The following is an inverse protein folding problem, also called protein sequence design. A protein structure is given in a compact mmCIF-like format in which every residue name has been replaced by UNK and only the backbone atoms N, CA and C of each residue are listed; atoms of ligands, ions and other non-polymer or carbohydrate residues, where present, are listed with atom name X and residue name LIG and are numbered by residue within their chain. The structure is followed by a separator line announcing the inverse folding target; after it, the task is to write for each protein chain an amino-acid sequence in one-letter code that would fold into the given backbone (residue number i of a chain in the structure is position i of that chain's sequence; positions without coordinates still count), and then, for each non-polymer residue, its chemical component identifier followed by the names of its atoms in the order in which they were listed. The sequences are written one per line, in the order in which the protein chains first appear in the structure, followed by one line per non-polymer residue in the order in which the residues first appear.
data_IF_001138463195
#
_entry.id   IF_001138463195
#
_cell.length_a   1.000
_cell.length_b   1.000
_cell.length_c   1.000
_cell.angle_alpha   90.00
_cell.angle_beta   90.00
_cell.angle_gamma   90.00
#
_symmetry.space_group_name_H-M   'P 1'
#
loop_
_entity.id
_entity.type
_entity.pdbx_description
1 polymer ?
#
# COMPACT_ATOMS: atom_id res chain seq x y z
N UNK A 1 16.34 51.04 -29.36
CA UNK A 1 16.53 50.03 -28.86
C UNK A 1 14.75 50.44 -28.02
N UNK A 2 14.00 49.63 -28.54
CA UNK A 2 12.77 50.05 -27.89
C UNK A 2 12.55 49.57 -26.23
N UNK A 3 12.35 50.41 -25.42
CA UNK A 3 12.32 50.38 -24.18
C UNK A 3 10.73 49.35 -23.99
N UNK A 4 10.95 48.39 -23.64
CA UNK A 4 9.94 47.41 -23.14
C UNK A 4 8.66 48.10 -21.75
N UNK A 5 7.81 48.11 -22.01
CA UNK A 5 6.75 49.16 -20.87
C UNK A 5 7.19 48.43 -19.51
N UNK A 6 7.56 49.03 -18.24
CA UNK A 6 7.24 48.58 -17.55
C UNK A 6 5.91 48.07 -16.77
N UNK A 7 5.07 48.09 -17.53
CA UNK A 7 3.78 47.75 -16.62
C UNK A 7 3.15 46.35 -17.30
N UNK A 8 4.08 46.09 -18.32
CA UNK A 8 3.80 44.73 -18.95
C UNK A 8 4.38 43.66 -17.71
N UNK A 9 5.41 43.96 -17.27
CA UNK A 9 6.30 43.13 -16.43
C UNK A 9 5.40 42.70 -14.97
N UNK A 10 5.03 43.98 -14.55
CA UNK A 10 4.08 44.18 -13.04
C UNK A 10 2.48 43.36 -13.79
N UNK A 11 1.88 43.36 -15.16
CA UNK A 11 1.05 42.51 -15.33
C UNK A 11 1.30 40.92 -14.81
N UNK A 12 2.22 40.91 -15.73
CA UNK A 12 2.81 39.32 -15.99
C UNK A 12 2.71 39.09 -14.30
N UNK A 13 3.81 39.73 -13.03
CA UNK A 13 3.55 39.71 -11.95
C UNK A 13 2.28 39.39 -11.64
N UNK A 14 1.32 40.35 -11.62
CA UNK A 14 -0.09 40.04 -10.95
C UNK A 14 -0.91 39.05 -11.48
N UNK A 15 -0.55 39.06 -12.52
CA UNK A 15 -1.17 37.70 -13.17
C UNK A 15 -0.83 36.18 -12.81
N UNK A 16 0.97 36.16 -12.54
CA UNK A 16 1.13 34.79 -11.47
C UNK A 16 1.10 35.11 -10.75
N UNK A 17 0.99 35.89 -9.64
CA UNK A 17 0.74 35.84 -8.34
C UNK A 17 -0.54 35.72 -7.97
N UNK A 18 -1.88 36.17 -9.19
CA UNK A 18 -3.21 36.07 -8.80
C UNK A 18 -3.18 34.40 -8.67
N UNK A 19 -3.18 33.34 -9.93
CA UNK A 19 -2.92 32.27 -10.60
C UNK A 19 -2.09 31.14 -9.43
N UNK A 20 -1.09 31.78 -8.41
CA UNK A 20 -1.27 30.86 -7.25
C UNK A 20 -2.08 31.11 -6.32
N UNK A 21 -2.19 32.17 -5.91
CA UNK A 21 -3.59 32.37 -4.72
C UNK A 21 -4.87 31.21 -5.72
N UNK A 22 -4.97 31.31 -6.44
CA UNK A 22 -5.83 30.52 -6.66
C UNK A 22 -5.91 28.94 -6.49
N UNK A 23 -4.51 28.54 -7.02
CA UNK A 23 -3.85 27.14 -6.32
C UNK A 23 -3.88 26.88 -4.96
N UNK A 24 -3.56 27.87 -4.37
CA UNK A 24 -3.56 27.38 -3.30
C UNK A 24 -4.72 27.56 -2.19
N UNK A 25 -5.70 27.96 -3.05
CA UNK A 25 -7.29 28.06 -2.85
C UNK A 25 -7.94 26.89 -3.04
N UNK A 26 -7.38 26.24 -3.64
CA UNK A 26 -8.49 25.29 -4.67
C UNK A 26 -8.84 23.99 -3.05
N UNK A 27 -10.40 23.97 -3.30
CA UNK A 27 -10.78 22.60 -2.25
C UNK A 27 -10.77 21.25 -2.22
N UNK A 28 -9.89 20.53 -2.02
CA UNK A 28 -9.85 19.17 -2.00
C UNK A 28 -11.68 18.52 -2.54
N UNK A 29 -12.23 18.97 -2.10
CA UNK A 29 -13.80 18.41 -2.31
C UNK A 29 -14.27 18.08 -3.58
N UNK A 30 -13.67 19.91 -4.39
CA UNK A 30 -13.76 20.48 -5.65
C UNK A 30 -13.33 19.46 -6.49
N UNK A 31 -12.12 18.87 -6.43
CA UNK A 31 -11.13 17.85 -7.24
C UNK A 31 -11.67 16.64 -7.14
N UNK A 32 -12.49 15.75 -5.94
CA UNK A 32 -12.25 14.62 -6.32
C UNK A 32 -13.67 14.51 -6.74
N UNK A 33 -14.55 15.64 -6.18
CA UNK A 33 -16.18 15.50 -7.06
C UNK A 33 -15.69 15.61 -8.62
N UNK A 34 -14.97 16.22 -9.40
CA UNK A 34 -14.61 16.18 -10.54
C UNK A 34 -14.21 15.17 -11.56
N UNK A 35 -13.27 14.13 -10.86
CA UNK A 35 -12.30 13.03 -11.40
C UNK A 35 -13.02 11.91 -10.54
N UNK A 36 -13.74 11.62 -9.58
CA UNK A 36 -14.86 10.13 -8.96
C UNK A 36 -16.22 10.84 -8.66
N UNK A 37 -16.81 11.01 -9.89
CA UNK A 37 -18.51 11.01 -10.10
C UNK A 37 -19.23 10.41 -9.43
N UNK A 38 -18.92 9.53 -8.62
CA UNK A 38 -19.72 8.36 -8.00
C UNK A 38 -19.04 7.58 -6.71
N UNK A 39 -18.45 8.52 -5.92
CA UNK A 39 -17.13 8.35 -5.25
C UNK A 39 -18.79 7.82 -3.82
N UNK A 40 -18.67 6.37 -3.36
CA UNK A 40 -18.75 6.14 -2.35
C UNK A 40 -18.19 5.62 -1.43
N UNK A 41 -16.86 5.66 -1.60
CA UNK A 41 -15.14 5.59 -0.98
C UNK A 41 -15.02 6.67 -0.41
N UNK A 42 -14.76 7.23 -0.79
CA UNK A 42 -14.46 8.94 0.31
C UNK A 42 -15.18 10.25 0.47
N UNK A 43 -15.50 10.04 1.90
CA UNK A 43 -16.43 10.92 2.69
C UNK A 43 -16.04 12.17 3.34
N UNK A 44 -17.29 12.99 3.73
CA UNK A 44 -16.14 14.18 4.68
C UNK A 44 -14.83 14.62 4.05
N UNK A 45 -14.63 14.95 2.91
CA UNK A 45 -12.91 15.80 2.39
C UNK A 45 -13.28 17.12 2.73
N UNK A 46 -11.92 17.03 3.71
CA UNK A 46 -11.82 18.68 4.19
C UNK A 46 -10.67 19.04 4.04
N UNK A 47 -10.25 20.53 3.92
CA UNK A 47 -8.82 20.99 3.65
C UNK A 47 -8.63 21.71 2.26
N UNK A 48 -7.71 21.31 1.67
CA UNK A 48 -7.08 22.00 0.50
C UNK A 48 -6.06 20.58 -0.28
N UNK A 49 -5.72 21.08 -1.52
CA UNK A 49 -5.00 20.11 -2.32
C UNK A 49 -3.66 20.31 -2.05
N UNK A 50 -3.49 21.01 -1.09
CA UNK A 50 -1.87 20.99 -0.32
C UNK A 50 -2.02 20.07 1.04
N UNK A 51 -3.33 20.36 2.04
CA UNK A 51 -3.17 20.02 3.43
C UNK A 51 -5.00 19.81 3.32
N UNK A 52 -4.75 18.38 3.82
CA UNK A 52 -6.92 17.56 4.04
C UNK A 52 -6.55 16.74 4.52
N UNK A 53 -7.57 16.29 4.57
CA UNK A 53 -8.37 14.60 5.41
C UNK A 53 -9.69 14.09 4.39
N UNK A 54 -9.66 12.97 4.69
CA UNK A 54 -10.65 12.39 3.77
C UNK A 54 -11.16 11.32 4.88
N UNK A 55 -12.70 10.88 4.90
CA UNK A 55 -12.82 9.37 5.31
C UNK A 55 -12.77 8.38 4.14
N UNK A 56 -12.93 7.17 4.43
CA UNK A 56 -12.89 6.34 3.66
C UNK A 56 -13.52 5.14 4.35
N UNK A 57 -14.45 4.56 3.05
CA UNK A 57 -15.54 3.54 3.32
C UNK A 57 -15.38 2.50 2.64
N UNK A 58 -14.75 1.44 2.25
CA UNK A 58 -14.93 0.14 1.43
C UNK A 58 -15.27 -0.98 2.02
N UNK A 59 -16.42 -1.69 1.41
CA UNK A 59 -17.44 -2.74 2.35
C UNK A 59 -17.08 -2.19 3.73
N UNK A 60 -16.51 -3.20 4.80
CA UNK A 60 -16.60 -3.38 6.39
C UNK A 60 -15.73 -2.63 6.81
N UNK A 61 -14.43 -2.38 5.82
CA UNK A 61 -13.45 -1.24 6.26
C UNK A 61 -13.96 0.24 6.28
N UNK A 62 -13.46 1.21 7.59
CA UNK A 62 -13.25 2.58 7.06
C UNK A 62 -12.28 2.76 8.10
N UNK A 63 -12.11 4.11 7.50
CA UNK A 63 -11.14 5.10 8.43
C UNK A 63 -11.17 6.61 7.81
N UNK A 64 -9.45 6.76 7.90
CA UNK A 64 -9.25 8.59 7.92
C UNK A 64 -8.11 8.31 6.73
N UNK A 65 -8.42 9.16 6.29
CA UNK A 65 -7.23 9.38 5.00
C UNK A 65 -6.67 10.84 5.12
N UNK A 66 -5.40 11.34 5.43
CA UNK A 66 -5.13 12.62 6.06
C UNK A 66 -3.72 12.78 4.80
N UNK A 67 -3.92 13.87 4.00
CA UNK A 67 -2.78 14.31 3.36
C UNK A 67 -1.71 15.48 3.62
N UNK A 68 -0.99 15.49 3.09
CA UNK A 68 0.29 16.63 2.89
C UNK A 68 1.16 16.85 1.68
N UNK A 69 0.54 17.70 0.43
CA UNK A 69 1.12 17.70 -0.37
C UNK A 69 2.56 17.94 -0.40
N UNK A 70 3.50 17.71 -1.15
CA UNK A 70 4.92 17.93 -1.18
C UNK A 70 5.24 18.81 -2.42
N UNK A 71 5.25 20.21 -2.17
CA UNK A 71 5.30 21.40 -3.32
C UNK A 71 6.55 20.95 -4.63
N UNK A 72 7.49 20.91 -3.29
CA UNK A 72 9.02 20.76 -4.38
C UNK A 72 9.48 19.58 -4.36
N UNK A 73 8.48 18.53 -4.71
CA UNK A 73 8.45 17.32 -5.47
C UNK A 73 7.84 17.50 -7.12
N UNK A 74 7.24 18.97 -7.44
CA UNK A 74 6.80 19.38 -9.03
C UNK A 74 8.41 20.03 -9.65
N UNK A 75 9.43 20.08 -8.43
CA UNK A 75 10.66 20.19 -9.46
C UNK A 75 11.57 18.43 -10.18
N UNK A 76 11.04 17.90 -9.77
CA UNK A 76 11.09 16.31 -10.20
C UNK A 76 10.14 15.66 -10.83
N UNK A 77 9.43 16.58 -11.50
CA UNK A 77 8.23 16.08 -12.23
C UNK A 77 7.84 15.01 -11.48
N UNK A 78 7.19 14.80 -10.48
CA UNK A 78 6.18 14.00 -9.43
C UNK A 78 5.33 14.92 -8.67
N UNK A 79 3.72 14.33 -8.99
CA UNK A 79 3.32 14.81 -7.49
C UNK A 79 3.44 13.99 -6.34
N UNK A 80 4.11 14.96 -5.19
CA UNK A 80 4.41 13.91 -4.19
C UNK A 80 3.34 14.44 -2.78
N UNK A 81 3.18 13.79 -1.97
CA UNK A 81 2.54 13.46 -0.53
C UNK A 81 2.93 12.86 0.28
N UNK A 82 3.22 13.25 1.45
CA UNK A 82 3.08 12.60 2.47
C UNK A 82 1.30 11.90 2.93
N UNK A 83 1.58 11.27 3.16
CA UNK A 83 0.28 10.28 3.47
C UNK A 83 0.14 9.26 4.91
N UNK A 84 -1.25 9.18 5.61
CA UNK A 84 -1.61 8.48 7.00
C UNK A 84 -2.95 8.02 6.84
N UNK A 85 -2.74 6.96 6.81
CA UNK A 85 -4.22 6.03 6.77
C UNK A 85 -4.37 5.68 8.38
N UNK A 86 -5.32 5.65 8.94
CA UNK A 86 -5.83 4.89 9.97
C UNK A 86 -7.07 4.45 9.64
N UNK A 87 -7.60 3.04 10.38
CA UNK A 87 -8.12 2.16 10.11
C UNK A 87 -8.50 1.03 11.50
N UNK A 88 -9.29 1.95 12.20
CA UNK A 88 -8.94 0.87 13.77
C UNK A 88 -7.85 1.26 14.65
N UNK A 89 -7.44 -0.08 14.58
CA UNK A 89 -5.83 -0.26 15.13
C UNK A 89 -5.27 -0.14 14.27
N UNK A 90 -5.29 0.07 13.00
CA UNK A 90 -4.15 -0.02 11.54
C UNK A 90 -4.04 1.25 11.04
N UNK A 91 -2.56 1.93 11.30
CA UNK A 91 -1.96 3.18 11.11
C UNK A 91 -0.88 2.61 10.38
N UNK A 92 -0.93 3.81 8.84
CA UNK A 92 0.33 3.50 7.89
C UNK A 92 0.71 5.22 7.83
N UNK A 93 1.69 5.30 7.52
CA UNK A 93 2.26 6.67 7.01
C UNK A 93 3.25 6.41 5.90
N UNK A 94 3.38 6.92 5.11
CA UNK A 94 4.07 6.91 3.42
C UNK A 94 4.28 7.99 2.77
N UNK A 95 5.37 8.26 1.96
CA UNK A 95 5.17 9.19 1.01
C UNK A 95 4.97 8.31 -0.60
N UNK A 96 3.18 9.26 -0.79
CA UNK A 96 2.87 8.62 -2.20
C UNK A 96 3.19 9.67 -2.96
N UNK A 97 3.92 8.87 -4.37
CA UNK A 97 4.32 9.93 -5.44
C UNK A 97 2.97 9.27 -6.72
N UNK A 98 3.13 10.53 -7.42
CA UNK A 98 2.81 9.91 -8.91
C UNK A 98 4.10 10.85 -9.56
N UNK A 99 4.57 10.17 -10.73
CA UNK A 99 5.50 10.84 -11.61
C UNK A 99 4.59 10.20 -13.18
N UNK A 100 5.89 10.84 -14.24
CA UNK A 100 5.64 11.13 -15.64
C UNK A 100 5.77 9.88 -15.83
N UNK A 101 5.00 9.27 -17.03
CA UNK A 101 4.92 8.15 -17.18
C UNK A 101 3.91 6.78 -16.26
N UNK A 102 3.14 7.78 -15.93
CA UNK A 102 2.40 6.85 -14.95
C UNK A 102 2.80 6.08 -13.68
N UNK A 103 4.02 6.87 -13.03
CA UNK A 103 5.01 5.61 -12.14
C UNK A 103 4.22 6.26 -10.90
N UNK A 104 3.88 5.14 -10.14
CA UNK A 104 3.44 5.54 -8.96
C UNK A 104 5.05 5.18 -7.90
N UNK A 105 5.33 5.79 -6.90
CA UNK A 105 6.34 5.66 -6.27
C UNK A 105 5.66 5.73 -5.10
N UNK A 106 5.89 4.60 -3.67
CA UNK A 106 5.82 4.59 -2.49
C UNK A 106 7.09 4.81 -1.63
N UNK A 107 7.24 5.75 -0.82
CA UNK A 107 8.58 5.64 -0.17
C UNK A 107 8.32 5.84 1.42
N UNK A 108 9.47 5.34 2.43
CA UNK A 108 9.10 5.45 4.09
C UNK A 108 7.64 4.75 4.52
N UNK A 109 7.86 3.42 4.13
CA UNK A 109 6.04 3.11 4.36
C UNK A 109 6.12 2.14 5.68
N UNK A 110 5.49 2.77 6.24
CA UNK A 110 6.00 2.61 8.22
C UNK A 110 4.83 2.05 8.56
N UNK A 111 4.78 1.69 9.79
CA UNK A 111 3.55 1.58 10.53
C UNK A 111 2.94 0.47 10.93
N UNK A 112 1.37 -0.21 11.18
CA UNK A 112 1.06 -1.80 11.65
C UNK A 112 -0.08 -2.36 10.91
N UNK A 113 0.01 -2.79 10.29
CA UNK A 113 -1.65 -3.52 10.14
C UNK A 113 -2.12 -4.33 11.09
N UNK A 114 -3.76 -4.27 12.09
CA UNK A 114 -4.08 -4.70 13.14
C UNK A 114 -5.17 -5.93 11.78
N UNK A 115 -4.98 -7.00 12.86
CA UNK A 115 -5.69 -8.27 12.83
C UNK A 115 -7.32 -7.97 12.30
N UNK A 116 -8.04 -7.05 12.62
CA UNK A 116 -9.12 -6.60 12.24
C UNK A 116 -9.41 -5.84 10.79
N UNK A 117 -7.98 -5.72 10.23
CA UNK A 117 -8.06 -5.42 8.91
C UNK A 117 -7.61 -6.40 7.76
N UNK A 118 -7.24 -7.52 8.38
CA UNK A 118 -6.83 -8.54 7.77
C UNK A 118 -8.07 -9.47 7.54
N UNK A 119 -9.31 -9.56 8.50
CA UNK A 119 -10.66 -10.54 8.44
C UNK A 119 -11.59 -9.46 7.43
N UNK A 120 -11.16 -8.91 7.27
CA UNK A 120 -12.00 -8.18 5.79
C UNK A 120 -11.69 -8.57 4.79
N UNK A 121 -10.42 -9.39 4.52
CA UNK A 121 -9.65 -10.16 3.68
C UNK A 121 -10.17 -11.23 3.68
N UNK A 122 -10.25 -11.81 4.52
CA UNK A 122 -10.43 -13.46 4.86
C UNK A 122 -10.80 -13.51 6.23
N UNK A 123 -12.55 -13.86 6.45
CA UNK A 123 -12.57 -14.40 7.34
C UNK A 123 -12.04 -15.76 8.25
N UNK A 124 -11.13 -15.29 8.65
CA UNK A 124 -10.22 -15.76 9.88
C UNK A 124 -10.19 -15.35 11.03
N UNK A 125 -9.91 -16.23 12.33
CA UNK A 125 -9.49 -15.38 13.47
C UNK A 125 -8.01 -15.54 13.20
N UNK A 126 -7.89 -14.75 13.12
CA UNK A 126 -6.47 -14.30 13.06
C UNK A 126 -5.81 -14.00 14.83
N UNK A 127 -4.86 -14.21 14.71
CA UNK A 127 -3.69 -13.69 16.05
C UNK A 127 -3.83 -12.36 16.11
N UNK A 128 -4.12 -11.72 17.33
CA UNK A 128 -4.35 -10.88 18.05
C UNK A 128 -2.87 -9.68 17.65
N UNK A 129 -1.72 -9.97 17.06
CA UNK A 129 -0.70 -9.49 17.11
C UNK A 129 -0.72 -8.65 15.84
N UNK A 130 -0.68 -7.15 15.69
CA UNK A 130 -0.21 -6.53 14.20
C UNK A 130 0.70 -7.21 13.60
N UNK A 131 0.45 -7.00 11.88
CA UNK A 131 1.86 -6.96 11.23
C UNK A 131 2.61 -5.44 11.46
N UNK A 132 3.70 -5.61 11.63
CA UNK A 132 5.02 -4.28 11.53
C UNK A 132 5.53 -3.86 10.02
N UNK A 133 5.18 -2.78 9.74
CA UNK A 133 5.71 -2.43 8.19
C UNK A 133 7.51 -1.05 8.63
N UNK A 134 8.13 -1.58 8.01
CA UNK A 134 9.46 -0.99 8.26
C UNK A 134 9.88 -0.41 6.78
N UNK A 135 10.04 1.05 6.39
CA UNK A 135 10.95 1.04 5.64
C UNK A 135 10.47 0.81 4.11
N UNK A 136 9.61 0.77 3.75
CA UNK A 136 8.56 -0.11 2.90
C UNK A 136 9.14 0.88 1.51
N UNK A 137 9.84 0.66 1.06
CA UNK A 137 9.98 1.41 -0.64
C UNK A 137 9.82 0.53 -1.72
N UNK A 138 8.64 1.52 -2.92
CA UNK A 138 8.67 0.53 -4.11
C UNK A 138 8.55 1.64 -5.36
N UNK A 139 8.73 1.34 -6.27
CA UNK A 139 8.13 2.31 -7.12
C UNK A 139 7.44 1.15 -8.21
N UNK A 140 5.81 1.50 -8.75
CA UNK A 140 5.69 0.48 -9.85
C UNK A 140 5.22 1.24 -11.12
N UNK A 141 5.64 0.68 -11.80
CA UNK A 141 4.82 1.58 -13.74
C UNK A 141 4.49 0.06 -14.65
N UNK A 142 2.78 0.54 -14.92
CA UNK A 142 2.21 -0.93 -15.46
C UNK A 142 3.29 -1.59 -16.75
N UNK A 143 3.89 -1.04 -17.28
CA UNK A 143 4.72 -1.63 -18.40
C UNK A 143 6.10 -2.11 -17.97
N UNK A 144 6.73 -1.34 -16.83
CA UNK A 144 8.15 -2.04 -16.59
C UNK A 144 7.90 -2.54 -15.21
N UNK A 145 6.45 -3.06 -14.94
CA UNK A 145 6.51 -3.93 -13.34
C UNK A 145 7.24 -2.68 -11.94
N UNK A 146 7.61 -3.66 -11.17
CA UNK A 146 7.93 -3.15 -9.45
C UNK A 146 9.66 -2.94 -10.04
N UNK A 147 10.41 -1.87 -9.17
CA UNK A 147 11.83 -1.59 -9.24
C UNK A 147 11.60 -0.59 -8.06
N UNK A 148 12.95 -1.09 -7.86
CA UNK A 148 13.51 0.02 -6.22
C UNK A 148 12.48 -0.04 -4.80
N UNK A 149 12.69 -1.52 -4.94
CA UNK A 149 11.59 -2.28 -3.54
C UNK A 149 12.37 -2.58 -2.28
N UNK A 150 12.46 -2.38 -1.31
CA UNK A 150 13.44 -2.76 0.04
C UNK A 150 11.97 -2.37 0.41
N UNK A 151 12.57 -2.88 2.10
CA UNK A 151 11.60 -2.80 3.28
C UNK A 151 11.65 -4.01 4.34
N UNK A 152 11.03 -4.10 5.33
CA UNK A 152 10.62 -5.05 6.03
C UNK A 152 9.65 -5.54 6.58
N UNK A 153 9.10 -6.52 7.01
CA UNK A 153 7.65 -6.74 7.74
C UNK A 153 7.88 -8.00 8.57
N UNK A 154 7.42 -7.34 9.56
CA UNK A 154 7.59 -8.04 11.31
C UNK A 154 6.29 -8.55 11.37
N UNK A 155 5.78 -9.88 11.85
CA UNK A 155 4.56 -10.32 12.13
C UNK A 155 5.04 -10.96 13.75
N UNK A 156 4.89 -11.16 14.86
CA UNK A 156 4.96 -11.65 16.07
C UNK A 156 4.12 -13.28 15.51
N UNK A 157 3.17 -13.58 14.77
CA UNK A 157 2.52 -14.76 14.61
C UNK A 157 1.31 -15.35 16.01
N UNK A 158 1.21 -15.83 16.13
CA UNK A 158 0.60 -16.71 16.92
C UNK A 158 -0.71 -17.95 16.79
N UNK A 159 -1.76 -17.95 17.38
CA UNK A 159 -2.43 -18.96 17.35
C UNK A 159 -3.88 -18.35 15.69
N UNK A 160 -4.29 -19.29 14.58
CA UNK A 160 -4.64 -18.96 13.70
C UNK A 160 -5.93 -20.11 13.54
N UNK A 161 -7.33 -19.76 13.78
CA UNK A 161 -8.41 -20.36 13.11
C UNK A 161 -8.72 -20.30 12.25
N UNK A 162 -8.95 -20.89 10.78
CA UNK A 162 -9.17 -20.78 9.22
C UNK A 162 -10.28 -21.98 9.44
N UNK A 163 -11.19 -21.52 8.17
CA UNK A 163 -12.07 -22.40 7.90
C UNK A 163 -12.12 -23.08 6.13
N UNK A 164 -11.48 -24.33 6.35
CA UNK A 164 -11.15 -25.16 4.78
C UNK A 164 -12.36 -26.38 4.91
N UNK A 165 -12.62 -26.46 3.73
CA UNK A 165 -13.64 -27.40 3.21
C UNK A 165 -14.69 -27.43 4.06
N UNK A 166 -15.68 -26.45 5.05
CA UNK A 166 -16.63 -27.16 6.06
C UNK A 166 -15.81 -27.44 7.23
N UNK A 167 -14.68 -27.89 7.36
CA UNK A 167 -13.68 -27.80 8.39
C UNK A 167 -13.11 -26.73 9.20
N UNK A 168 -13.17 -26.74 10.01
CA UNK A 168 -12.04 -25.36 11.07
C UNK A 168 -10.86 -25.89 11.44
N UNK A 169 -10.06 -25.44 11.01
CA UNK A 169 -8.76 -26.11 11.32
C UNK A 169 -7.32 -24.92 12.53
N UNK A 170 -6.61 -25.32 13.34
CA UNK A 170 -5.79 -24.42 14.23
C UNK A 170 -4.50 -24.24 12.98
N UNK A 171 -3.87 -23.77 13.02
CA UNK A 171 -2.50 -23.16 12.61
C UNK A 171 -1.91 -22.69 13.24
N UNK A 172 -0.31 -22.97 14.03
CA UNK A 172 0.16 -22.15 14.73
C UNK A 172 1.37 -21.57 14.17
N UNK A 173 1.02 -19.89 13.79
CA UNK A 173 1.73 -19.27 12.93
C UNK A 173 3.11 -18.61 14.09
N UNK A 174 4.49 -18.89 13.62
CA UNK A 174 5.76 -18.63 14.12
C UNK A 174 5.94 -17.23 13.93
N UNK A 175 6.62 -16.51 15.03
CA UNK A 175 7.34 -15.55 14.66
C UNK A 175 7.80 -15.20 13.06
N UNK A 176 7.24 -13.95 12.80
CA UNK A 176 7.79 -13.80 10.81
C UNK A 176 8.49 -12.61 10.90
N UNK A 177 9.57 -13.04 9.51
CA UNK A 177 9.93 -11.86 9.63
C UNK A 177 10.38 -11.89 8.10
N UNK A 178 9.86 -10.81 7.45
CA UNK A 178 9.46 -10.69 5.90
C UNK A 178 10.58 -9.35 5.23
N UNK A 179 11.27 -9.77 4.15
CA UNK A 179 11.95 -8.31 3.32
C UNK A 179 11.63 -8.28 2.00
N UNK A 180 11.50 -7.31 1.60
CA UNK A 180 10.86 -6.95 0.45
C UNK A 180 11.86 -6.66 -0.68
N UNK A 181 11.86 -7.38 -2.05
CA UNK A 181 12.90 -6.56 -2.71
C UNK A 181 12.21 -6.85 -4.19
N UNK A 182 12.95 -6.31 -5.25
CA UNK A 182 12.29 -6.69 -6.83
C UNK A 182 13.32 -7.39 -7.49
N UNK A 183 12.67 -8.37 -8.09
CA UNK A 183 13.26 -9.32 -9.22
C UNK A 183 12.39 -9.38 -10.45
N UNK A 184 13.18 -9.50 -11.31
CA UNK A 184 12.81 -9.67 -12.48
C UNK A 184 11.44 -8.48 -13.02
N UNK A 185 11.26 -7.46 -12.50
CA UNK A 185 9.82 -6.54 -12.69
C UNK A 185 8.92 -6.81 -11.43
N UNK A 186 8.77 -7.70 -10.61
CA UNK A 186 8.25 -8.50 -9.70
C UNK A 186 8.49 -7.83 -8.17
N UNK A 187 7.43 -7.55 -7.65
CA UNK A 187 7.63 -7.19 -5.84
C UNK A 187 8.01 -8.33 -5.58
N UNK A 188 9.12 -9.22 -4.51
CA UNK A 188 9.32 -10.20 -4.07
C UNK A 188 8.98 -10.21 -2.57
N UNK A 189 8.25 -10.77 -1.72
CA UNK A 189 8.27 -10.76 -0.16
C UNK A 189 8.85 -12.33 -0.03
N UNK A 190 10.15 -12.16 0.66
CA UNK A 190 10.64 -13.60 0.92
C UNK A 190 10.53 -13.36 2.61
N UNK A 191 9.24 -14.50 3.56
CA UNK A 191 8.92 -14.42 4.34
C UNK A 191 8.99 -15.43 4.87
N UNK A 192 10.37 -15.46 6.10
CA UNK A 192 10.82 -16.56 6.97
C UNK A 192 10.98 -16.50 8.61
N UNK A 193 10.92 -17.35 8.75
CA UNK A 193 10.66 -17.40 10.57
C UNK A 193 12.12 -16.79 11.06
N UNK A 194 12.15 -16.38 12.76
CA UNK A 194 13.16 -16.05 13.19
C UNK A 194 14.50 -16.77 12.88
N UNK A 195 14.68 -18.27 12.50
CA UNK A 195 15.66 -18.98 12.39
C UNK A 195 16.37 -18.65 11.04
N UNK A 196 15.78 -17.91 9.91
CA UNK A 196 15.96 -17.81 8.77
C UNK A 196 15.75 -18.72 7.67
N UNK A 197 14.42 -19.55 8.46
CA UNK A 197 14.13 -20.56 7.73
C UNK A 197 13.06 -20.29 6.91
N UNK A 198 12.45 -20.51 5.04
CA UNK A 198 12.07 -20.14 4.57
C UNK A 198 10.21 -20.92 4.74
N UNK A 199 9.41 -19.76 4.91
CA UNK A 199 7.95 -19.94 5.22
C UNK A 199 6.94 -20.10 4.46
N UNK A 200 7.24 -18.86 3.72
CA UNK A 200 6.10 -18.22 2.42
C UNK A 200 7.05 -17.65 1.64
N UNK A 201 6.38 -17.45 0.21
CA UNK A 201 7.03 -16.40 -0.92
C UNK A 201 6.12 -16.05 -1.67
N UNK A 202 5.81 -14.81 -1.29
CA UNK A 202 4.92 -14.04 -2.11
C UNK A 202 5.41 -13.14 -3.29
N UNK A 203 4.76 -13.33 -4.97
CA UNK A 203 5.51 -12.84 -6.29
C UNK A 203 4.03 -11.92 -6.17
N UNK A 204 4.01 -10.82 -6.43
CA UNK A 204 3.29 -9.51 -7.18
C UNK A 204 3.79 -9.18 -8.83
N UNK A 205 3.17 -9.44 -9.74
CA UNK A 205 3.35 -9.17 -10.83
C UNK A 205 3.34 -7.75 -10.98
N UNK A 206 3.61 -7.40 -12.67
CA UNK A 206 2.77 -6.13 -13.44
C UNK A 206 1.25 -6.05 -13.82
N UNK A 207 0.23 -7.07 -13.17
CA UNK A 207 -0.53 -7.26 -13.52
C UNK A 207 -0.81 -7.42 -12.34
N UNK A 208 -0.81 -6.67 -10.94
CA UNK A 208 -1.16 -6.71 -9.55
C UNK A 208 -1.98 -8.68 -9.16
N UNK A 209 -1.25 -9.26 -9.94
CA UNK A 209 -1.31 -10.98 -9.44
C UNK A 209 -0.67 -11.36 -8.42
N UNK A 210 -0.95 -11.66 -7.52
CA UNK A 210 -0.35 -12.34 -6.15
C UNK A 210 -0.33 -13.69 -6.60
N UNK A 211 1.16 -14.37 -6.55
CA UNK A 211 1.34 -15.55 -6.49
C UNK A 211 1.75 -15.86 -5.44
N UNK A 212 1.15 -17.17 -4.30
CA UNK A 212 1.42 -17.56 -3.19
C UNK A 212 2.23 -18.58 -2.93
N UNK A 213 2.99 -18.94 -2.54
CA UNK A 213 3.80 -20.26 -2.23
C UNK A 213 4.30 -20.70 -0.98
N UNK A 214 3.47 -21.80 -0.49
CA UNK A 214 3.69 -21.98 0.83
C UNK A 214 4.61 -23.23 1.34
N UNK A 215 5.42 -23.59 1.90
CA UNK A 215 6.64 -24.26 2.38
C UNK A 215 5.87 -25.36 3.21
N UNK A 216 6.44 -26.63 2.73
CA UNK A 216 6.26 -27.76 3.73
C UNK A 216 6.31 -27.66 5.68
N UNK A 217 7.67 -26.52 5.70
CA UNK A 217 7.86 -26.26 6.85
C UNK A 217 6.69 -25.40 7.44
N UNK A 218 6.27 -24.43 6.77
CA UNK A 218 4.59 -23.76 7.24
C UNK A 218 3.46 -24.54 7.66
N UNK A 219 2.92 -25.22 6.48
CA UNK A 219 2.16 -26.27 6.83
C UNK A 219 2.19 -27.25 8.09
N UNK A 220 3.57 -27.37 8.42
CA UNK A 220 3.82 -28.44 9.27
C UNK A 220 3.49 -27.89 11.00
N UNK A 221 2.43 -26.48 10.69
CA UNK A 221 2.39 -25.97 11.67
C UNK A 221 1.10 -26.18 11.47
N UNK A 222 0.01 -26.71 11.36
CA UNK A 222 -1.25 -27.12 11.11
C UNK A 222 -1.31 -28.27 12.22
N UNK A 223 -2.26 -28.44 12.65
CA UNK A 223 -2.25 -29.80 13.04
C UNK A 223 -2.89 -30.82 12.24
N UNK A 224 -3.63 -30.41 11.59
CA UNK A 224 -4.23 -32.13 10.93
C UNK A 224 -3.15 -32.23 9.70
N UNK A 225 -2.08 -31.53 9.70
CA UNK A 225 -1.42 -31.81 8.43
C UNK A 225 -0.52 -32.48 8.64
N UNK A 226 -0.54 -34.01 7.48
CA UNK A 226 0.91 -34.61 7.90
C UNK A 226 1.51 -34.82 6.16
N UNK A 227 2.33 -33.73 6.37
CA UNK A 227 3.51 -33.86 4.61
C UNK A 227 4.93 -34.58 4.87
N UNK A 228 5.21 -35.23 3.57
CA UNK A 228 6.35 -36.04 3.08
C UNK A 228 7.18 -35.43 2.71
N UNK A 229 6.78 -34.45 2.51
CA UNK A 229 8.42 -33.34 1.28
C UNK A 229 9.15 -33.27 2.29
N UNK A 230 10.32 -32.77 1.12
CA UNK A 230 11.56 -32.13 2.32
C UNK A 230 10.84 -30.27 2.96
N UNK A 231 11.59 -30.02 3.81
CA UNK A 231 10.97 -28.66 4.62
C UNK A 231 10.56 -27.63 3.78
N UNK A 232 11.61 -27.38 3.07
CA UNK A 232 11.73 -26.16 2.35
C UNK A 232 11.02 -25.87 0.64
N UNK A 233 10.34 -27.00 0.46
CA UNK A 233 9.64 -27.39 -0.63
C UNK A 233 8.00 -26.94 -0.60
N UNK A 234 7.96 -26.44 -1.93
CA UNK A 234 6.48 -25.74 -2.04
C UNK A 234 5.68 -26.72 -2.27
N UNK A 235 4.57 -26.90 -1.40
CA UNK A 235 3.72 -28.04 -1.48
C UNK A 235 2.24 -27.12 -1.59
N UNK A 236 1.97 -25.73 -1.61
CA UNK A 236 0.79 -25.32 -1.80
C UNK A 236 1.31 -23.78 -2.51
N UNK A 237 0.47 -23.79 -3.74
CA UNK A 237 1.01 -22.62 -4.95
C UNK A 237 -0.51 -21.86 -5.48
N UNK A 238 -0.66 -20.44 -5.22
CA UNK A 238 -2.36 -19.65 -5.82
C UNK A 238 -1.73 -18.66 -6.31
N UNK A 239 -2.58 -18.08 -7.23
CA UNK A 239 -2.32 -17.18 -8.07
C UNK A 239 -3.42 -16.85 -7.75
N UNK A 240 -4.28 -15.45 -7.94
CA UNK A 240 -5.03 -14.44 -7.68
C UNK A 240 -4.99 -12.80 -7.65
N UNK A 241 -5.87 -12.37 -8.57
CA UNK A 241 -5.49 -11.00 -8.37
C UNK A 241 -5.63 -10.23 -6.90
N UNK A 242 -4.79 -9.28 -6.91
CA UNK A 242 -4.58 -8.35 -5.06
C UNK A 242 -6.12 -7.83 -4.95
N UNK A 243 -6.55 -7.23 -5.72
CA UNK A 243 -7.94 -6.55 -5.85
C UNK A 243 -9.12 -7.44 -6.91
N UNK A 244 -10.08 -7.37 -5.80
CA UNK A 244 -11.64 -8.40 -6.78
C UNK A 244 -12.04 -7.05 -7.72
N UNK A 245 -11.73 -7.27 -9.00
CA UNK A 245 -12.64 -6.11 -9.50
C UNK A 245 -11.45 -5.67 -10.46
N UNK A 246 -10.93 -6.08 -11.71
CA UNK A 246 -9.81 -5.06 -12.10
C UNK A 246 -9.82 -3.89 -12.29
N UNK A 247 -8.56 -3.06 -12.86
CA UNK A 247 -8.81 -1.85 -13.03
C UNK A 247 -9.24 -1.22 -14.80
#
# INVERSE_FOLDING_TARGET
MIKKPKYITWWIFAIGVFFIFVLLQIPAAWLISKFYKNNQVLQNVSGNIWQGQADWHTGNLRGSLSWKTRPLDLFLLRLGANVEIHSGNTQLDAVAGYGFGKKIIIHHLNGQIAPETLKNLVEWQWPANPIQLQDVDFNFKKEQGFSQSEGQLQWAGGEMIYTYAQRQDRMNIPSLKGKLADENNKLMFDIRDQRDQKLIALELDQNLMLDVQLTQRLLLNIASYEGKAGLDTYVISSRQPLFKGGF
#
